data_IF_180803476506
#
_entry.id   IF_180803476506
#
_cell.length_a   1.000
_cell.length_b   1.000
_cell.length_c   1.000
_cell.angle_alpha   90.00
_cell.angle_beta   90.00
_cell.angle_gamma   90.00
#
_symmetry.space_group_name_H-M   'P 1'
#
loop_
_entity.id
_entity.type
_entity.pdbx_description
1 polymer ?
#
# COMPACT_ATOMS: atom_id res chain seq x y z
N UNK A 1 -28.24 1.28 -20.47
CA UNK A 1 -27.05 1.38 -19.39
C UNK A 1 -26.41 2.76 -20.28
N UNK A 2 -26.34 3.70 -20.22
CA UNK A 2 -25.38 4.50 -20.19
C UNK A 2 -23.98 4.32 -20.16
N UNK A 3 -23.34 4.17 -21.31
CA UNK A 3 -21.72 4.08 -21.32
C UNK A 3 -21.16 5.10 -20.53
N UNK A 4 -20.51 5.40 -19.54
CA UNK A 4 -19.46 6.33 -19.22
C UNK A 4 -18.20 6.61 -20.41
N UNK A 5 -18.47 7.69 -20.90
CA UNK A 5 -17.12 7.44 -21.84
C UNK A 5 -15.56 8.26 -21.21
N UNK A 6 -15.46 8.25 -19.94
CA UNK A 6 -14.73 9.04 -19.04
C UNK A 6 -14.47 8.32 -18.08
N UNK A 7 -14.38 6.75 -18.16
CA UNK A 7 -13.87 6.09 -16.86
C UNK A 7 -13.50 4.44 -17.34
N UNK A 8 -12.71 4.52 -18.50
CA UNK A 8 -12.13 3.62 -19.00
C UNK A 8 -10.65 3.84 -18.99
N UNK A 9 -10.11 5.14 -19.02
CA UNK A 9 -8.69 4.87 -18.88
C UNK A 9 -8.18 5.92 -17.78
N UNK A 10 -7.45 5.72 -17.28
CA UNK A 10 -6.53 6.63 -15.94
C UNK A 10 -6.36 8.42 -16.14
N UNK A 11 -6.17 8.28 -17.52
CA UNK A 11 -5.39 9.54 -18.40
C UNK A 11 -6.61 10.68 -18.54
N UNK A 12 -7.70 10.34 -18.54
CA UNK A 12 -8.78 10.74 -19.24
C UNK A 12 -9.83 11.17 -18.26
N UNK A 13 -9.72 13.04 -18.19
CA UNK A 13 -10.39 13.38 -17.26
C UNK A 13 -12.12 13.47 -17.87
N UNK A 14 -12.75 13.99 -16.50
CA UNK A 14 -14.11 13.81 -16.96
C UNK A 14 -14.54 15.24 -17.23
N UNK A 15 -15.71 16.01 -17.45
CA UNK A 15 -16.12 17.38 -17.53
C UNK A 15 -16.24 17.88 -16.42
N UNK A 16 -16.38 17.31 -14.88
CA UNK A 16 -16.40 17.58 -14.10
C UNK A 16 -15.09 17.54 -13.09
N UNK A 17 -13.98 17.68 -14.07
CA UNK A 17 -12.58 17.28 -13.81
C UNK A 17 -12.30 16.62 -12.66
N UNK A 18 -12.73 14.98 -12.63
CA UNK A 18 -12.37 14.03 -11.91
C UNK A 18 -11.86 12.93 -12.75
N UNK A 19 -10.90 12.34 -12.27
CA UNK A 19 -10.12 10.66 -12.64
C UNK A 19 -10.86 9.73 -11.94
N UNK A 20 -12.13 9.04 -12.76
CA UNK A 20 -12.94 7.75 -11.94
C UNK A 20 -12.00 6.85 -11.74
N UNK A 21 -10.72 6.05 -12.84
CA UNK A 21 -9.96 5.54 -12.42
C UNK A 21 -9.53 5.45 -11.03
N UNK A 22 -8.73 6.44 -10.80
CA UNK A 22 -8.16 6.48 -9.43
C UNK A 22 -8.94 6.52 -8.59
N UNK A 23 -10.57 6.87 -8.91
CA UNK A 23 -11.30 6.92 -7.12
C UNK A 23 -12.05 5.64 -6.81
N UNK A 24 -11.89 4.66 -8.59
CA UNK A 24 -12.18 3.47 -8.26
C UNK A 24 -11.45 2.32 -8.18
N UNK A 25 -9.97 2.89 -8.12
CA UNK A 25 -8.70 2.48 -7.15
C UNK A 25 -9.25 2.47 -5.48
N UNK A 26 -9.34 3.49 -5.16
CA UNK A 26 -9.36 4.58 -3.79
C UNK A 26 -10.83 3.21 -2.98
N UNK A 27 -11.57 3.00 -4.09
CA UNK A 27 -13.07 1.44 -3.47
C UNK A 27 -12.47 1.00 -3.20
N UNK A 28 -11.67 0.02 -4.38
CA UNK A 28 -11.04 -0.88 -3.91
C UNK A 28 -10.41 -1.35 -2.77
N UNK A 29 -9.35 -0.37 -2.11
CA UNK A 29 -9.17 -0.16 -0.82
C UNK A 29 -10.12 -0.52 0.43
N UNK A 30 -11.27 0.28 0.05
CA UNK A 30 -12.28 0.15 1.46
C UNK A 30 -12.78 -1.56 1.32
N UNK A 31 -12.79 -2.26 -0.07
CA UNK A 31 -12.94 -3.82 0.03
C UNK A 31 -12.31 -4.55 0.67
N UNK A 32 -11.05 -4.26 0.94
CA UNK A 32 -10.15 -4.16 1.64
C UNK A 32 -10.18 -4.88 3.30
N UNK A 33 -10.03 -6.06 4.17
CA UNK A 33 -10.05 -6.38 5.44
C UNK A 33 -9.50 -4.91 6.09
N UNK A 34 -9.91 -4.68 7.28
CA UNK A 34 -9.18 -3.89 8.45
C UNK A 34 -7.81 -3.86 8.43
N UNK A 35 -7.22 -3.03 8.60
CA UNK A 35 -6.03 -2.57 8.94
C UNK A 35 -5.67 -0.89 9.86
N UNK A 36 -5.00 -1.13 10.84
CA UNK A 36 -4.85 -0.29 12.07
C UNK A 36 -3.35 0.21 12.14
N UNK A 37 -2.94 0.92 12.21
CA UNK A 37 -1.81 1.71 12.83
C UNK A 37 -1.91 2.50 13.92
N UNK A 38 -1.40 2.65 15.03
CA UNK A 38 -1.69 3.31 16.06
C UNK A 38 0.30 3.72 16.78
N UNK A 39 0.40 4.87 16.88
CA UNK A 39 1.85 5.46 17.40
C UNK A 39 1.56 5.77 18.86
N UNK A 40 2.66 5.77 19.15
CA UNK A 40 2.92 5.91 20.52
C UNK A 40 4.21 7.14 20.82
N UNK A 41 4.75 7.60 21.46
CA UNK A 41 5.99 8.21 21.82
C UNK A 41 7.07 7.90 21.56
N UNK A 42 7.03 6.41 21.50
CA UNK A 42 8.61 5.24 21.59
C UNK A 42 7.91 4.10 20.66
N UNK A 43 6.83 3.98 20.47
CA UNK A 43 5.84 2.70 19.75
C UNK A 43 5.33 3.02 18.40
N UNK A 44 5.11 2.18 17.77
CA UNK A 44 3.95 1.85 16.14
C UNK A 44 3.95 0.97 16.46
N UNK A 45 2.48 0.32 16.72
CA UNK A 45 1.87 -0.73 16.47
C UNK A 45 1.16 -0.74 15.10
N UNK A 46 1.25 -2.03 14.57
CA UNK A 46 0.21 -2.13 12.99
C UNK A 46 -0.53 -3.60 13.51
N UNK A 47 -1.63 -3.87 13.06
CA UNK A 47 -3.00 -4.07 13.15
C UNK A 47 -3.42 -4.64 12.45
N UNK A 48 -4.28 -5.97 11.60
CA UNK A 48 -4.98 -6.77 10.54
C UNK A 48 -5.94 -7.44 10.78
N UNK A 49 -6.66 -7.58 10.08
CA UNK A 49 -7.82 -8.42 10.34
C UNK A 49 -7.30 -9.18 9.28
N UNK A 50 -7.13 -10.22 9.08
CA UNK A 50 -6.90 -11.71 8.37
C UNK A 50 -7.77 -12.71 8.39
N UNK A 51 -8.14 -12.39 7.50
CA UNK A 51 -9.91 -13.19 7.27
C UNK A 51 -9.29 -14.33 6.12
N UNK A 52 -9.65 -15.72 6.88
CA UNK A 52 -9.65 -17.08 6.03
C UNK A 52 -10.44 -17.51 4.63
N UNK A 53 -10.23 -17.54 3.62
CA UNK A 53 -10.94 -17.69 2.76
C UNK A 53 -12.59 -19.07 3.08
N UNK A 54 -11.74 -20.55 3.63
CA UNK A 54 -12.80 -21.51 4.35
C UNK A 54 -11.60 -21.88 5.76
N UNK A 55 -12.15 -22.54 5.99
CA UNK A 55 -11.55 -23.64 7.79
C UNK A 55 -10.65 -24.12 7.13
N UNK A 56 -9.90 -24.78 5.91
CA UNK A 56 -8.68 -24.71 5.39
C UNK A 56 -7.96 -24.46 4.81
N UNK A 57 -8.01 -23.10 4.51
CA UNK A 57 -7.38 -22.24 4.13
C UNK A 57 -6.43 -21.60 5.00
N UNK A 58 -5.16 -20.90 5.03
CA UNK A 58 -4.35 -20.19 5.57
C UNK A 58 -4.42 -18.78 5.46
N UNK A 59 -4.62 -17.97 6.32
CA UNK A 59 -4.70 -16.49 6.22
C UNK A 59 -3.53 -15.64 5.90
N UNK A 60 -4.32 -14.82 4.27
CA UNK A 60 -3.99 -14.23 4.15
C UNK A 60 -2.82 -13.26 4.65
N UNK A 61 -1.25 -12.96 4.74
CA UNK A 61 -0.30 -11.90 5.63
C UNK A 61 -1.11 -10.76 4.75
N UNK A 62 -1.08 -9.60 5.93
CA UNK A 62 -1.42 -8.29 4.74
C UNK A 62 -0.51 -7.12 6.10
N UNK A 63 0.37 -8.07 6.93
CA UNK A 63 1.96 -7.05 7.65
C UNK A 63 3.01 -7.67 6.88
N UNK A 64 3.65 -6.62 6.92
CA UNK A 64 5.14 -7.17 6.22
C UNK A 64 6.17 -6.34 6.75
N UNK A 65 7.14 -6.89 7.26
CA UNK A 65 8.29 -6.31 7.65
C UNK A 65 9.10 -6.02 6.83
N UNK A 66 10.03 -4.61 6.54
CA UNK A 66 10.31 -3.90 5.19
C UNK A 66 11.63 -3.93 5.60
N UNK A 67 12.34 -3.25 6.57
CA UNK A 67 13.19 -2.99 7.64
C UNK A 67 13.56 -3.48 9.02
N UNK A 68 14.31 -3.42 9.69
CA UNK A 68 14.48 -3.64 11.38
C UNK A 68 13.31 -2.56 11.86
N UNK A 69 13.42 -1.65 11.20
CA UNK A 69 13.05 -0.19 11.97
C UNK A 69 11.76 -0.07 11.24
N UNK A 70 11.12 -0.79 10.02
CA UNK A 70 9.79 -0.61 8.96
C UNK A 70 9.57 -1.74 9.19
N UNK A 71 7.82 -1.81 9.48
CA UNK A 71 6.68 -2.41 9.02
C UNK A 71 5.62 -1.68 8.04
N UNK A 72 4.74 -2.46 7.13
CA UNK A 72 3.75 -2.06 6.87
C UNK A 72 2.56 -3.40 6.89
N UNK A 73 1.30 -2.32 6.71
CA UNK A 73 0.40 -3.21 6.42
C UNK A 73 -0.63 -2.20 5.58
N UNK A 74 -1.49 -3.66 4.87
CA UNK A 74 -2.04 -3.60 3.48
C UNK A 74 -3.42 -3.76 2.90
N UNK A 75 -4.26 -2.90 2.82
CA UNK A 75 -5.46 -3.28 2.67
C UNK A 75 -5.64 -3.21 1.00
N UNK A 76 -7.04 -3.77 0.54
CA UNK A 76 -7.28 -3.75 -0.70
C UNK A 76 -6.14 -4.80 -1.24
N UNK A 77 -6.39 -4.44 -2.83
CA UNK A 77 -5.40 -5.73 -3.33
C UNK A 77 -3.98 -6.17 -2.72
N UNK A 78 -3.91 -6.94 -2.09
CA UNK A 78 -2.91 -8.29 -1.74
C UNK A 78 -1.29 -8.27 -2.52
N UNK A 79 -1.66 -8.61 -4.25
CA UNK A 79 -0.62 -8.33 -5.15
C UNK A 79 -0.15 -7.30 -5.65
N UNK A 80 -0.70 -5.86 -5.41
CA UNK A 80 0.07 -4.93 -5.22
C UNK A 80 0.47 -4.40 -4.65
N UNK A 81 -0.09 -4.88 -3.25
CA UNK A 81 0.99 -4.70 -1.87
C UNK A 81 1.93 -5.41 -1.58
N UNK A 82 2.15 -6.68 -2.19
CA UNK A 82 3.44 -7.51 -2.44
C UNK A 82 4.68 -6.58 -3.68
N UNK A 83 4.60 -6.45 -4.91
CA UNK A 83 5.05 -6.05 -5.12
C UNK A 83 5.80 -4.80 -4.71
N UNK A 84 4.78 -3.76 -3.66
CA UNK A 84 5.27 -2.37 -3.24
C UNK A 84 6.18 -3.00 -2.34
N UNK A 85 6.09 -3.86 -1.11
CA UNK A 85 6.73 -4.53 -0.14
C UNK A 85 7.97 -4.82 -0.57
N UNK A 86 8.37 -5.11 -1.80
CA UNK A 86 9.48 -5.57 -2.48
C UNK A 86 10.30 -4.48 -2.53
N UNK A 87 9.90 -3.59 -3.68
CA UNK A 87 10.41 -2.15 -3.57
C UNK A 87 10.86 -1.60 -2.72
N UNK A 88 10.02 -1.61 -1.63
CA UNK A 88 10.28 -1.14 -0.75
C UNK A 88 11.37 -1.72 0.40
N UNK A 89 11.69 -2.49 0.77
CA UNK A 89 13.03 -3.16 1.09
C UNK A 89 13.87 -3.22 0.12
N UNK A 90 13.75 -3.35 -1.49
CA UNK A 90 15.42 -2.94 -2.30
C UNK A 90 15.68 -1.85 -1.65
N UNK A 91 14.94 -0.42 -1.53
CA UNK A 91 15.31 0.66 -1.37
C UNK A 91 15.91 1.22 0.32
N UNK A 92 15.13 -0.19 1.03
CA UNK A 92 16.07 0.16 2.40
C UNK A 92 17.38 -0.60 2.40
N UNK A 93 17.34 -1.72 1.57
CA UNK A 93 18.95 -2.56 1.39
C UNK A 93 19.69 -1.59 0.79
N UNK A 94 19.44 -0.61 -0.34
CA UNK A 94 20.64 0.47 -1.14
C UNK A 94 20.69 0.82 -0.04
N UNK A 95 19.81 2.01 0.22
CA UNK A 95 19.98 2.95 1.43
C UNK A 95 21.38 2.70 2.41
N UNK A 96 20.94 1.58 2.91
CA UNK A 96 21.49 1.09 4.21
C UNK A 96 23.23 0.80 3.49
N UNK A 97 23.25 0.36 2.36
CA UNK A 97 24.30 -0.09 1.22
C UNK A 97 25.33 0.84 0.86
N UNK A 98 24.68 2.01 0.71
CA UNK A 98 25.29 2.92 0.22
C UNK A 98 25.67 4.41 1.51
N UNK A 99 24.86 4.43 2.35
CA UNK A 99 24.89 5.11 3.47
C UNK A 99 25.73 4.38 4.87
N UNK A 100 25.60 3.37 4.84
CA UNK A 100 25.80 2.91 6.23
C UNK A 100 24.82 3.28 7.00
N UNK A 101 23.33 3.27 7.04
CA UNK A 101 22.11 4.11 7.86
C UNK A 101 21.18 3.36 7.52
N UNK A 102 19.92 3.41 8.46
CA UNK A 102 18.71 3.28 8.15
C UNK A 102 17.85 4.31 7.88
N UNK A 103 17.64 4.01 6.75
CA UNK A 103 16.35 4.64 5.77
C UNK A 103 15.33 5.44 6.49
N UNK A 104 15.44 6.96 6.84
CA UNK A 104 14.43 7.06 7.48
C UNK A 104 13.01 7.06 6.53
N UNK A 105 11.80 6.55 7.38
CA UNK A 105 10.41 6.57 6.90
C UNK A 105 9.66 7.48 6.09
N UNK A 106 10.00 8.78 6.58
CA UNK A 106 9.80 10.11 5.92
C UNK A 106 10.07 9.89 3.90
N UNK A 107 11.41 9.97 4.17
CA UNK A 107 11.70 9.52 3.37
C UNK A 107 11.29 8.23 2.00
N UNK A 108 11.60 7.33 2.22
CA UNK A 108 10.86 6.03 1.94
C UNK A 108 9.56 6.32 1.43
N UNK A 109 8.54 6.90 2.13
CA UNK A 109 6.87 7.17 1.73
C UNK A 109 7.47 8.14 0.86
N UNK A 110 7.79 9.04 0.68
CA UNK A 110 7.91 9.97 -0.42
C UNK A 110 8.81 9.29 -1.96
N UNK A 111 9.29 8.63 -1.45
CA UNK A 111 9.67 7.77 -2.92
C UNK A 111 8.97 6.75 -3.59
N UNK A 112 8.13 6.10 -2.40
CA UNK A 112 6.59 5.11 -2.53
C UNK A 112 5.75 6.40 -3.60
N UNK A 113 5.25 7.51 -3.12
CA UNK A 113 4.56 8.38 -3.66
C UNK A 113 4.96 8.20 -5.58
N UNK A 114 6.12 9.22 -4.92
CA UNK A 114 6.47 9.24 -6.89
C UNK A 114 6.50 8.14 -7.64
N UNK A 115 6.62 6.94 -6.69
CA UNK A 115 6.63 5.76 -7.52
C UNK A 115 4.70 5.41 -8.29
N UNK A 116 4.05 5.74 -7.53
CA UNK A 116 2.25 5.68 -7.33
C UNK A 116 2.17 6.45 -8.07
N UNK A 117 2.75 8.31 -8.84
CA UNK A 117 2.32 8.77 -9.35
C UNK A 117 1.93 8.19 -11.17
#
# INVERSE_FOLDING_TARGET
MFRNQYDTDVTTWSPAGRLFQVEYAMEAVKQGSAAIGLRSRSHVVLASVNKANSELSSHQRKIFKIDDHIGIAIAGLTADGRVLSRYLRSECINYSFVYESSLPVGRLVVQLADKAQ
#
